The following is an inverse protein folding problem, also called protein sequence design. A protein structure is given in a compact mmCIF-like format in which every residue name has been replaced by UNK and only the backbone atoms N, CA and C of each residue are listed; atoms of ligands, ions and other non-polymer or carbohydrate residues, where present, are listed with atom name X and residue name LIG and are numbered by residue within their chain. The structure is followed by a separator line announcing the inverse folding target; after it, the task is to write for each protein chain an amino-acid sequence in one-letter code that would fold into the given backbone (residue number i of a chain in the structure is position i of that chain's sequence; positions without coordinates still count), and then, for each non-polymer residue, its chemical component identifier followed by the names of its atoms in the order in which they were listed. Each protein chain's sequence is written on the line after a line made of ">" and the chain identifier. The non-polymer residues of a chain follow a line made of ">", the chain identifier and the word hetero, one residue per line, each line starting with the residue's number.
data_IF_402557935085
#
_entry.id   IF_402557935085
#
_cell.length_a   1.000
_cell.length_b   1.000
_cell.length_c   1.000
_cell.angle_alpha   90.00
_cell.angle_beta   90.00
_cell.angle_gamma   90.00
#
_symmetry.space_group_name_H-M   'P 1'
#
loop_
_entity.id
_entity.type
_entity.pdbx_description
1 polymer ?
#
# COMPACT_ATOMS: atom_id res chain seq x y z
N UNK A 1 -11.32 5.43 28.50
CA UNK A 1 -9.87 5.05 28.55
C UNK A 1 -9.59 4.99 27.18
N UNK A 2 -8.19 5.11 26.54
CA UNK A 2 -7.95 5.33 25.47
C UNK A 2 -6.88 3.80 25.19
N UNK A 3 -7.26 3.69 23.62
CA UNK A 3 -7.03 2.35 23.01
C UNK A 3 -5.29 1.93 24.09
N UNK A 4 -4.33 2.95 23.39
CA UNK A 4 -3.37 3.03 24.44
C UNK A 4 -2.83 2.37 26.22
N UNK A 5 -4.22 2.64 26.58
CA UNK A 5 -4.33 2.59 28.19
C UNK A 5 -4.95 1.01 28.40
N UNK A 6 -5.77 0.46 27.17
CA UNK A 6 -6.39 -0.92 27.17
C UNK A 6 -5.29 -1.48 26.43
N UNK A 7 -4.52 -1.13 25.75
CA UNK A 7 -3.51 -1.97 25.13
C UNK A 7 -2.13 -2.14 26.39
N UNK A 8 -1.93 -1.15 27.07
CA UNK A 8 -0.94 -1.48 28.31
C UNK A 8 -1.59 -2.17 29.22
N UNK A 9 -2.87 -2.62 29.80
CA UNK A 9 -3.67 -3.04 30.54
C UNK A 9 -3.26 -4.09 30.11
N UNK A 10 -3.96 -4.69 28.50
CA UNK A 10 -3.91 -6.32 28.27
C UNK A 10 -2.79 -6.74 28.19
N UNK A 11 -1.59 -6.33 27.84
CA UNK A 11 -0.16 -6.40 27.92
C UNK A 11 0.57 -6.62 29.74
N UNK A 12 0.02 -6.18 30.61
CA UNK A 12 0.31 -6.38 31.71
C UNK A 12 -0.26 -7.78 32.42
N UNK A 13 -1.59 -7.74 31.88
CA UNK A 13 -2.25 -8.48 32.50
C UNK A 13 -1.62 -10.45 31.46
N UNK A 14 -1.20 -9.93 30.93
CA UNK A 14 -0.95 -11.00 30.09
C UNK A 14 0.33 -11.61 30.58
N UNK A 15 1.72 -10.80 31.01
CA UNK A 15 2.53 -10.89 31.90
C UNK A 15 2.22 -11.39 33.11
N UNK A 16 0.91 -11.24 34.17
CA UNK A 16 0.49 -11.66 35.23
C UNK A 16 0.10 -12.83 35.12
N UNK A 17 -0.55 -13.32 34.28
CA UNK A 17 -1.11 -14.53 33.98
C UNK A 17 0.21 -15.85 33.44
N UNK A 18 0.75 -15.14 32.71
CA UNK A 18 2.25 -15.79 32.72
C UNK A 18 3.30 -16.13 34.06
N UNK A 19 3.16 -15.56 34.42
CA UNK A 19 4.20 -15.61 35.61
C UNK A 19 3.52 -16.37 36.73
N UNK A 20 2.22 -16.01 37.06
CA UNK A 20 1.37 -17.08 37.47
C UNK A 20 1.12 -18.06 37.31
N UNK A 21 1.28 -18.54 36.43
CA UNK A 21 1.33 -20.07 35.60
C UNK A 21 2.40 -20.79 35.92
N UNK A 22 3.75 -20.53 35.34
CA UNK A 22 4.99 -20.32 35.60
C UNK A 22 5.46 -20.63 37.13
N UNK A 23 4.98 -20.09 38.25
CA UNK A 23 4.75 -20.02 39.75
C UNK A 23 4.25 -21.11 40.61
N UNK A 24 3.12 -21.77 39.44
CA UNK A 24 2.46 -22.53 40.11
C UNK A 24 2.51 -23.65 40.36
N UNK A 25 2.88 -24.33 41.70
CA UNK A 25 3.15 -25.76 42.16
C UNK A 25 2.59 -27.24 41.22
N UNK A 26 1.52 -26.56 40.49
CA UNK A 26 1.13 -27.63 39.57
C UNK A 26 2.30 -28.37 38.26
N UNK A 27 2.56 -27.33 38.19
CA UNK A 27 3.51 -27.01 36.84
C UNK A 27 2.85 -27.50 35.46
N UNK A 28 2.05 -26.94 35.03
CA UNK A 28 0.94 -27.38 33.93
C UNK A 28 2.07 -27.02 32.62
N UNK A 29 1.95 -27.59 31.86
CA UNK A 29 2.03 -27.31 30.54
C UNK A 29 1.24 -26.27 30.13
N UNK A 30 2.26 -25.31 29.24
CA UNK A 30 1.78 -23.68 28.89
C UNK A 30 2.00 -23.51 27.48
N UNK A 31 0.91 -22.88 27.12
CA UNK A 31 1.47 -22.53 25.52
C UNK A 31 1.28 -20.97 25.57
N UNK A 32 2.00 -20.18 25.73
CA UNK A 32 2.19 -18.72 25.43
C UNK A 32 2.11 -18.25 23.85
N UNK A 33 0.81 -17.58 23.24
CA UNK A 33 0.37 -17.18 22.26
C UNK A 33 0.89 -15.81 22.44
N UNK A 34 2.10 -15.38 20.88
CA UNK A 34 2.23 -14.15 21.00
C UNK A 34 2.32 -14.02 19.35
N UNK A 35 2.27 -12.70 19.17
CA UNK A 35 2.90 -12.68 17.37
C UNK A 35 4.26 -12.71 17.39
N UNK A 36 4.56 -12.93 18.17
CA UNK A 36 6.47 -12.96 17.53
C UNK A 36 7.12 -11.83 17.39
N UNK A 37 7.20 -10.57 17.70
CA UNK A 37 7.24 -9.34 17.17
C UNK A 37 8.19 -8.71 18.33
N UNK A 38 8.04 -8.84 19.13
CA UNK A 38 9.07 -7.97 20.31
C UNK A 38 9.83 -9.24 21.22
N UNK A 39 11.43 -9.92 20.10
CA UNK A 39 12.01 -10.56 20.75
C UNK A 39 12.48 -10.88 22.46
N UNK A 40 13.01 -8.92 22.35
CA UNK A 40 13.13 -8.95 23.38
C UNK A 40 12.37 -9.33 24.59
N UNK A 41 11.00 -8.60 24.51
CA UNK A 41 9.69 -8.97 25.52
C UNK A 41 9.23 -10.68 25.54
N UNK A 42 9.78 -11.81 24.89
CA UNK A 42 9.76 -12.44 24.88
C UNK A 42 11.08 -13.43 25.52
N UNK A 43 11.72 -12.98 24.98
CA UNK A 43 12.94 -13.55 25.47
C UNK A 43 13.48 -13.63 27.36
N UNK A 44 12.46 -12.33 27.67
CA UNK A 44 12.49 -12.57 29.49
C UNK A 44 11.54 -13.56 29.65
N UNK A 45 10.10 -13.95 29.15
CA UNK A 45 9.59 -15.24 29.48
C UNK A 45 9.93 -16.72 29.33
N UNK A 46 10.80 -16.54 28.73
CA UNK A 46 11.74 -17.99 28.16
C UNK A 46 12.69 -18.13 29.30
N UNK A 47 13.51 -16.85 29.79
CA UNK A 47 14.39 -16.99 30.74
C UNK A 47 13.52 -17.04 32.49
N UNK A 48 12.50 -16.67 32.65
CA UNK A 48 11.49 -17.05 33.60
C UNK A 48 11.13 -18.56 33.46
N UNK A 49 10.23 -19.33 32.28
CA UNK A 49 10.43 -20.62 32.39
C UNK A 49 11.46 -21.26 32.60
N UNK A 50 12.14 -21.04 31.91
CA UNK A 50 13.62 -21.90 32.33
C UNK A 50 13.97 -21.46 33.86
N UNK A 51 14.21 -20.78 34.56
CA UNK A 51 14.65 -20.48 35.57
C UNK A 51 13.64 -20.91 36.65
N UNK A 52 12.14 -21.37 35.97
CA UNK A 52 11.38 -22.30 36.56
C UNK A 52 11.12 -23.76 36.61
N UNK A 53 12.39 -24.31 35.83
CA UNK A 53 12.52 -25.77 35.43
C UNK A 53 11.69 -26.11 34.35
N UNK A 54 11.33 -25.48 33.47
CA UNK A 54 10.53 -26.12 32.03
C UNK A 54 11.38 -25.85 30.97
N UNK A 55 10.81 -26.94 30.20
CA UNK A 55 11.29 -27.10 28.68
C UNK A 55 10.93 -25.94 27.66
N UNK A 56 11.61 -25.80 27.05
CA UNK A 56 11.28 -24.17 25.91
C UNK A 56 11.09 -24.73 24.50
N UNK A 57 10.24 -24.90 24.23
CA UNK A 57 10.12 -24.97 22.96
C UNK A 57 9.26 -23.46 21.98
N UNK A 58 10.27 -23.35 21.04
CA UNK A 58 9.57 -22.48 19.84
C UNK A 58 8.59 -23.16 18.73
N UNK A 59 7.49 -22.85 18.95
CA UNK A 59 7.10 -23.18 17.47
C UNK A 59 6.07 -21.48 16.88
N UNK A 60 7.04 -21.69 15.60
CA UNK A 60 7.47 -21.10 15.20
C UNK A 60 6.29 -21.01 13.94
N UNK A 61 5.12 -20.33 13.78
CA UNK A 61 3.94 -20.28 12.71
C UNK A 61 4.36 -19.35 11.54
N UNK A 62 4.73 -19.53 10.60
CA UNK A 62 4.96 -18.40 9.69
C UNK A 62 4.14 -18.23 8.45
N UNK A 63 3.34 -17.62 7.71
CA UNK A 63 2.20 -17.00 6.85
C UNK A 63 3.13 -15.80 6.36
N UNK A 64 2.82 -15.65 5.11
CA UNK A 64 3.52 -15.01 4.27
C UNK A 64 2.78 -13.82 4.37
N UNK A 65 3.06 -12.43 4.22
CA UNK A 65 2.55 -10.89 4.60
C UNK A 65 0.92 -10.89 3.65
N UNK A 66 1.17 -11.22 2.28
CA UNK A 66 -0.10 -11.11 1.84
C UNK A 66 -0.94 -12.09 2.15
N UNK A 67 -0.96 -13.31 3.09
CA UNK A 67 -2.04 -14.04 3.16
C UNK A 67 -2.39 -13.91 4.43
N UNK A 68 -1.50 -12.97 5.10
CA UNK A 68 -2.01 -12.67 6.91
C UNK A 68 -2.92 -11.22 6.69
N UNK A 69 -2.91 -10.01 5.41
CA UNK A 69 -4.07 -9.54 5.10
C UNK A 69 -4.94 -9.98 4.51
N UNK A 70 -5.16 -10.64 3.68
CA UNK A 70 -6.20 -11.31 2.96
C UNK A 70 -7.20 -12.20 4.24
N UNK A 71 -6.36 -12.52 4.65
CA UNK A 71 -7.45 -13.55 5.80
C UNK A 71 -7.90 -12.69 7.35
N UNK A 72 -7.14 -11.05 7.18
CA UNK A 72 -7.32 -10.15 8.18
C UNK A 72 -8.89 -9.66 7.23
N UNK A 73 -8.42 -9.26 6.27
CA UNK A 73 -10.17 -8.75 4.93
C UNK A 73 -11.14 -9.74 5.38
N UNK A 74 -11.03 -11.00 5.20
CA UNK A 74 -12.03 -12.56 5.34
C UNK A 74 -12.96 -11.82 6.55
N UNK A 75 -11.90 -12.11 7.91
CA UNK A 75 -12.40 -12.06 9.06
C UNK A 75 -13.14 -10.49 9.71
N UNK A 76 -13.14 -9.56 8.34
CA UNK A 76 -13.75 -8.08 8.77
C UNK A 76 -15.47 -8.91 8.54
N UNK A 77 -16.22 -7.52 9.84
CA UNK A 77 -15.69 -7.06 10.55
C UNK A 77 -15.37 -7.53 12.05
N UNK A 78 -15.61 -8.74 12.17
CA UNK A 78 -15.38 -9.43 13.54
C UNK A 78 -14.28 -9.34 13.98
N UNK A 79 -13.41 -9.51 13.36
CA UNK A 79 -11.98 -9.43 13.88
C UNK A 79 -11.23 -8.86 12.76
N UNK A 80 -10.90 -7.67 12.85
CA UNK A 80 -10.34 -6.62 12.65
C UNK A 80 -8.61 -6.05 12.83
N UNK A 81 -7.79 -5.95 12.44
CA UNK A 81 -6.55 -5.48 12.66
C UNK A 81 -6.24 -4.77 11.48
N UNK A 82 -5.66 -2.95 12.19
CA UNK A 82 -5.29 -2.35 11.18
C UNK A 82 -4.32 -2.42 10.37
N UNK A 83 -4.54 -2.64 8.89
CA UNK A 83 -3.38 -3.22 8.36
C UNK A 83 -1.72 -3.07 8.07
N UNK A 84 -1.82 -1.87 8.65
CA UNK A 84 -0.21 -1.17 9.04
C UNK A 84 0.41 -1.46 9.97
N UNK A 85 -0.25 -2.59 10.92
CA UNK A 85 0.33 -3.29 12.32
C UNK A 85 0.62 -4.65 11.83
N UNK A 86 0.13 -5.24 10.69
CA UNK A 86 -0.03 -6.51 9.95
C UNK A 86 1.47 -6.22 9.70
N UNK A 87 1.74 -5.16 8.59
CA UNK A 87 2.69 -4.69 7.86
C UNK A 87 4.06 -4.47 8.64
N UNK A 88 3.99 -3.81 9.89
CA UNK A 88 4.87 -3.55 10.51
C UNK A 88 5.95 -4.89 11.34
N UNK A 89 4.26 -5.30 12.08
CA UNK A 89 4.82 -7.09 12.49
C UNK A 89 5.75 -7.79 11.86
N UNK A 90 5.33 -7.87 10.22
CA UNK A 90 6.08 -9.12 9.08
C UNK A 90 7.04 -8.31 8.79
N UNK A 91 7.39 -7.02 9.00
CA UNK A 91 9.17 -6.46 8.76
C UNK A 91 9.71 -6.69 10.04
N UNK A 92 9.85 -7.41 10.81
CA UNK A 92 11.03 -7.06 11.96
C UNK A 92 10.48 -8.88 12.50
N UNK A 93 9.74 -9.61 12.01
CA UNK A 93 9.71 -11.16 12.52
C UNK A 93 10.52 -11.78 12.12
N UNK A 94 11.09 -11.67 11.40
CA UNK A 94 12.55 -12.38 10.56
C UNK A 94 13.66 -12.33 11.68
N UNK A 95 13.85 -10.99 12.32
CA UNK A 95 14.58 -10.86 12.69
C UNK A 95 14.68 -11.50 14.49
N UNK A 96 13.16 -11.09 14.43
CA UNK A 96 12.71 -11.83 16.31
C UNK A 96 12.94 -13.24 16.16
N UNK A 97 12.30 -14.25 15.11
CA UNK A 97 12.81 -15.39 15.23
C UNK A 97 14.01 -15.49 15.43
N UNK A 98 14.97 -15.49 14.58
CA UNK A 98 16.52 -15.67 14.79
C UNK A 98 16.85 -15.61 16.08
N UNK A 99 16.80 -14.43 16.66
CA UNK A 99 16.89 -14.01 17.99
C UNK A 99 16.21 -14.98 19.01
N UNK A 100 15.16 -15.45 19.12
CA UNK A 100 14.35 -16.49 20.22
C UNK A 100 14.59 -17.72 19.90
N UNK A 101 15.34 -18.22 18.57
CA UNK A 101 15.69 -19.67 17.90
C UNK A 101 16.68 -19.75 18.58
N UNK A 102 17.77 -18.64 19.38
CA UNK A 102 19.01 -18.92 20.39
C UNK A 102 18.84 -19.39 22.04
N UNK A 103 17.39 -18.73 21.99
CA UNK A 103 17.12 -18.46 23.69
C UNK A 103 16.02 -19.81 24.47
N UNK A 104 15.35 -20.40 23.14
CA UNK A 104 14.89 -21.56 23.28
C UNK A 104 15.37 -23.27 23.22
N UNK A 105 15.52 -24.33 24.16
CA UNK A 105 15.64 -25.37 24.27
C UNK A 105 15.42 -26.18 22.85
N UNK A 106 14.28 -26.14 22.09
CA UNK A 106 14.22 -26.58 20.62
C UNK A 106 13.10 -25.74 19.89
N UNK A 107 13.45 -25.77 18.62
CA UNK A 107 12.59 -24.74 17.64
C UNK A 107 11.46 -25.98 16.28
N UNK A 108 10.59 -25.32 16.56
CA UNK A 108 9.73 -26.07 15.48
C UNK A 108 8.95 -24.94 14.55
N UNK A 109 9.09 -25.22 13.08
CA UNK A 109 8.88 -23.90 12.23
C UNK A 109 7.86 -25.00 11.43
N UNK A 110 6.84 -24.31 11.58
CA UNK A 110 5.16 -24.48 10.66
C UNK A 110 5.02 -23.55 9.75
N UNK A 111 5.06 -24.16 8.32
CA UNK A 111 4.26 -23.33 7.73
C UNK A 111 2.38 -23.62 7.49
N UNK A 112 1.94 -22.20 7.92
CA UNK A 112 0.64 -21.74 8.20
C UNK A 112 -0.45 -21.75 6.54
N UNK A 113 0.49 -22.14 5.59
CA UNK A 113 -0.45 -22.20 4.05
C UNK A 113 0.78 -23.04 3.52
N UNK A 114 -0.44 -23.57 2.08
CA UNK A 114 0.58 -24.56 1.12
C UNK A 114 0.91 -23.80 0.24
N UNK A 115 1.98 -24.31 -0.60
CA UNK A 115 2.44 -24.10 -1.72
C UNK A 115 1.78 -24.76 -2.90
N UNK A 116 0.86 -25.61 -3.05
CA UNK A 116 -0.29 -26.49 -3.20
C UNK A 116 -1.48 -25.47 -3.57
N UNK A 117 -1.90 -25.12 -2.72
CA UNK A 117 -3.08 -24.42 -2.66
C UNK A 117 -3.05 -22.98 -3.58
N UNK A 118 -4.24 -22.17 -4.06
CA UNK A 118 -4.71 -21.44 -4.70
C UNK A 118 -4.30 -20.19 -3.72
N UNK A 119 -4.28 -19.87 -2.31
CA UNK A 119 -4.31 -19.05 -1.73
C UNK A 119 -3.45 -18.10 -1.65
N UNK A 120 -2.16 -18.47 -2.18
CA UNK A 120 -1.20 -17.19 -1.94
C UNK A 120 -1.40 -16.60 -3.32
N UNK A 121 -1.36 -17.63 -4.46
CA UNK A 121 -2.21 -16.52 -5.81
C UNK A 121 -3.38 -15.93 -5.45
N UNK A 122 -4.02 -15.83 -4.70
CA UNK A 122 -5.86 -15.44 -4.41
C UNK A 122 -5.21 -14.18 -3.28
N UNK A 123 -3.99 -14.20 -2.96
CA UNK A 123 -3.13 -13.15 -1.81
C UNK A 123 -2.61 -11.95 -2.32
N UNK A 124 -2.25 -12.41 -3.41
CA UNK A 124 -1.13 -11.87 -4.58
C UNK A 124 -2.24 -10.63 -5.16
N UNK A 125 -3.29 -11.71 -6.10
CA UNK A 125 -3.92 -11.08 -6.56
C UNK A 125 -4.72 -9.53 -5.64
N UNK A 126 -5.33 -10.06 -4.26
CA UNK A 126 -5.56 -9.50 -3.62
C UNK A 126 -5.23 -8.22 -3.36
N UNK A 127 -3.55 -8.17 -2.92
CA UNK A 127 -2.65 -7.01 -2.47
C UNK A 127 -2.41 -6.16 -4.22
N UNK A 128 -2.62 -6.66 -5.41
CA UNK A 128 -2.69 -6.16 -6.26
C UNK A 128 -3.89 -4.91 -6.55
N UNK A 129 -4.85 -5.45 -6.38
CA UNK A 129 -6.09 -4.44 -6.48
C UNK A 129 -6.10 -3.89 -5.21
N UNK A 130 -5.59 -4.12 -3.69
CA UNK A 130 -5.53 -3.17 -2.77
C UNK A 130 -3.86 -2.98 -1.89
N UNK A 131 -3.33 -2.68 -2.46
CA UNK A 131 -1.91 -2.45 -1.96
C UNK A 131 -2.17 -1.56 -0.80
N UNK A 132 -3.19 -0.33 -0.99
CA UNK A 132 -3.24 1.00 0.11
C UNK A 132 -3.55 -0.47 1.75
N UNK A 133 -2.61 -0.42 2.62
CA UNK A 133 -2.90 -0.53 4.37
C UNK A 133 -4.61 0.54 4.56
N UNK A 134 -5.23 -0.70 4.72
CA UNK A 134 -5.99 0.14 5.82
C UNK A 134 -6.33 0.19 7.11
N UNK A 135 -7.45 1.51 7.16
CA UNK A 135 -6.96 1.09 8.91
C UNK A 135 -8.31 1.04 9.48
N UNK A 136 -8.99 0.82 8.83
CA UNK A 136 -10.38 0.05 9.24
C UNK A 136 -10.86 -1.01 8.11
N UNK A 137 -11.68 -1.64 8.74
CA UNK A 137 -12.78 -2.97 8.36
C UNK A 137 -12.66 -2.30 6.73
N UNK A 138 -12.78 -3.19 5.75
CA UNK A 138 -13.60 -2.65 4.26
C UNK A 138 -14.90 -2.75 4.21
N UNK A 139 -15.46 -2.33 3.79
CA UNK A 139 -16.54 -2.51 3.51
C UNK A 139 -17.34 -3.80 2.29
N UNK A 140 -16.25 -3.66 1.54
CA UNK A 140 -16.59 -5.45 0.88
C UNK A 140 -15.21 -6.15 1.27
N UNK A 141 -15.55 -7.56 1.07
CA UNK A 141 -14.68 -8.57 2.09
C UNK A 141 -14.15 -8.97 0.16
N UNK A 142 -12.76 -9.57 0.24
CA UNK A 142 -13.03 -10.81 -0.52
C UNK A 142 -13.80 -11.74 -0.83
N UNK A 143 -14.07 -12.27 -2.34
CA UNK A 143 -15.34 -12.69 -2.62
C UNK A 143 -16.96 -12.17 -2.49
N UNK A 144 -16.97 -10.44 -1.68
CA UNK A 144 -18.39 -10.42 -1.89
C UNK A 144 -18.45 -9.64 -3.72
N UNK A 145 -19.69 -9.71 -4.18
CA UNK A 145 -19.99 -9.01 -5.38
C UNK A 145 -19.44 -7.20 -5.62
N UNK A 146 -18.25 -7.16 -6.32
CA UNK A 146 -17.58 -5.98 -6.64
C UNK A 146 -16.43 -5.43 -6.23
N UNK A 147 -15.92 -6.52 -5.28
CA UNK A 147 -14.62 -6.84 -4.91
C UNK A 147 -13.69 -6.70 -6.16
N UNK A 148 -12.68 -5.79 -6.19
CA UNK A 148 -11.41 -5.86 -6.96
C UNK A 148 -11.91 -5.57 -8.36
N UNK A 149 -13.36 -5.02 -8.38
CA UNK A 149 -13.91 -4.66 -9.44
C UNK A 149 -13.09 -3.51 -10.08
N UNK A 150 -13.18 -2.80 -11.23
CA UNK A 150 -12.32 -1.88 -11.36
C UNK A 150 -13.15 -0.56 -11.11
N UNK A 151 -12.98 0.77 -11.10
CA UNK A 151 -13.02 1.85 -11.30
C UNK A 151 -14.04 2.46 -12.07
N UNK A 152 -14.97 2.83 -12.40
CA UNK A 152 -16.01 4.07 -13.31
C UNK A 152 -14.68 4.85 -13.84
N UNK A 153 -14.52 4.35 -15.40
CA UNK A 153 -13.92 5.02 -16.25
C UNK A 153 -12.75 4.49 -16.30
N UNK A 154 -12.62 3.02 -15.85
CA UNK A 154 -11.31 2.34 -15.91
C UNK A 154 -11.34 1.74 -17.41
N UNK A 155 -10.16 1.48 -18.24
CA UNK A 155 -10.52 0.61 -19.52
C UNK A 155 -10.03 -1.25 -19.22
N UNK A 156 -10.82 -1.81 -19.78
CA UNK A 156 -10.29 -3.09 -19.94
C UNK A 156 -8.72 -3.14 -20.61
N UNK A 157 -7.80 -3.97 -20.43
CA UNK A 157 -6.51 -4.46 -21.07
C UNK A 157 -6.87 -3.99 -22.31
N UNK A 158 -5.80 -4.22 -23.52
CA UNK A 158 -6.29 -3.80 -24.56
C UNK A 158 -5.76 -5.62 -24.84
N UNK A 159 -6.47 -5.99 -25.93
CA UNK A 159 -6.38 -7.52 -26.63
C UNK A 159 -5.53 -7.17 -28.13
N UNK A 160 -5.04 -6.22 -28.62
CA UNK A 160 -4.34 -6.21 -29.67
C UNK A 160 -2.75 -7.02 -29.41
N UNK A 161 -2.09 -7.40 -30.82
CA UNK A 161 -1.23 -8.00 -30.65
C UNK A 161 0.10 -6.93 -30.73
N UNK A 162 0.72 -6.97 -29.77
CA UNK A 162 1.85 -5.86 -29.18
C UNK A 162 1.34 -4.87 -29.17
N UNK A 163 0.43 -4.77 -28.20
CA UNK A 163 -0.47 -3.34 -27.67
C UNK A 163 0.93 -3.18 -25.96
N UNK A 164 1.07 -1.70 -25.97
CA UNK A 164 1.79 -2.01 -24.23
C UNK A 164 0.32 -2.11 -23.49
N UNK A 165 -0.73 -1.22 -23.93
CA UNK A 165 -2.16 -0.93 -23.40
C UNK A 165 -2.45 -2.36 -22.01
N UNK A 166 -2.00 -2.77 -21.90
CA UNK A 166 -2.19 -3.92 -20.57
C UNK A 166 -2.29 -4.31 -19.55
N UNK A 167 -1.81 -3.28 -18.25
CA UNK A 167 -1.88 -2.80 -17.31
C UNK A 167 -3.64 -3.07 -16.66
N UNK A 168 -3.90 -4.39 -15.81
CA UNK A 168 -5.28 -4.43 -15.07
C UNK A 168 -5.43 -3.16 -13.82
N UNK A 169 -6.34 -2.23 -14.45
CA UNK A 169 -6.80 -0.90 -13.98
C UNK A 169 -7.27 -1.53 -12.27
N UNK A 170 -6.86 -1.15 -11.19
CA UNK A 170 -7.51 -1.70 -9.92
C UNK A 170 -8.32 -0.86 -9.00
N UNK A 171 -9.09 -0.97 -8.22
CA UNK A 171 -10.10 0.25 -7.24
C UNK A 171 -8.84 0.74 -6.52
N UNK A 172 -7.73 1.21 -7.13
CA UNK A 172 -6.53 1.92 -5.88
C UNK A 172 -6.58 3.33 -5.46
N UNK A 173 -6.47 2.93 -4.03
CA UNK A 173 -6.51 4.09 -3.29
C UNK A 173 -5.62 4.89 -2.90
N UNK A 174 -5.65 6.46 -2.29
CA UNK A 174 -4.40 7.06 -1.56
C UNK A 174 -4.55 6.48 -0.26
N UNK A 175 -3.56 6.31 0.54
CA UNK A 175 -3.18 6.16 1.81
C UNK A 175 -3.89 7.94 2.31
N UNK A 176 -3.82 7.72 3.66
CA UNK A 176 -4.08 8.87 4.57
C UNK A 176 -3.16 10.21 4.99
N UNK A 177 -2.24 9.73 4.26
CA UNK A 177 -1.22 11.27 4.11
C UNK A 177 -1.23 11.60 2.68
N UNK A 178 -1.06 10.74 1.87
CA UNK A 178 -1.49 11.77 0.71
C UNK A 178 -2.66 12.16 0.59
N UNK A 179 -3.78 11.69 0.98
CA UNK A 179 -5.46 12.11 1.26
C UNK A 179 -5.02 13.61 1.66
N UNK A 180 -4.70 13.62 3.51
CA UNK A 180 -4.41 14.87 3.73
C UNK A 180 -3.42 16.08 2.83
N UNK A 181 -2.59 15.66 2.39
CA UNK A 181 -1.67 16.34 1.74
C UNK A 181 -2.07 17.19 0.39
N UNK A 182 -3.23 16.05 -0.22
CA UNK A 182 -4.06 16.61 -1.47
C UNK A 182 -4.78 17.44 -0.57
N UNK A 183 -6.00 17.26 0.24
CA UNK A 183 -6.81 17.99 0.79
C UNK A 183 -6.34 19.29 1.06
N UNK A 184 -5.35 19.38 1.59
CA UNK A 184 -4.18 20.75 2.02
C UNK A 184 -4.26 21.29 0.92
N UNK A 185 -3.68 20.92 -0.06
CA UNK A 185 -3.49 21.49 -1.52
C UNK A 185 -4.40 21.99 -2.05
N UNK A 186 -5.78 21.31 -2.27
CA UNK A 186 -6.97 21.97 -3.27
C UNK A 186 -7.54 22.76 -1.79
N UNK A 187 -7.80 23.21 -0.33
CA UNK A 187 -7.68 24.47 0.59
C UNK A 187 -6.57 25.41 -0.16
N UNK A 188 -5.43 25.13 -0.35
CA UNK A 188 -4.65 26.54 -0.78
C UNK A 188 -5.03 27.24 -1.96
N UNK A 189 -5.69 25.60 -3.28
CA UNK A 189 -6.11 26.65 -4.41
C UNK A 189 -7.35 27.23 -4.20
N UNK A 190 -7.96 27.18 -3.54
CA UNK A 190 -9.39 27.46 -3.45
C UNK A 190 -9.81 28.78 -2.40
N UNK A 191 -8.50 28.82 -1.76
CA UNK A 191 -8.02 30.21 -1.02
C UNK A 191 -7.47 31.03 -2.30
N UNK A 192 -6.55 30.75 -2.96
CA UNK A 192 -5.75 31.24 -3.65
C UNK A 192 -6.22 32.03 -4.75
N UNK A 193 -7.05 31.12 -5.77
CA UNK A 193 -7.28 30.66 -7.28
C UNK A 193 -9.26 31.52 -6.68
N UNK A 194 -9.41 31.94 -5.28
CA UNK A 194 -10.74 32.19 -5.06
C UNK A 194 -11.89 30.81 -5.64
N UNK A 195 -11.62 29.84 -5.50
CA UNK A 195 -12.32 28.53 -5.79
C UNK A 195 -12.08 28.36 -7.25
N UNK A 196 -11.52 28.88 -8.10
CA UNK A 196 -11.32 28.59 -9.52
C UNK A 196 -9.75 27.85 -10.03
N UNK A 197 -10.19 26.50 -9.36
CA UNK A 197 -8.81 25.21 -9.49
C UNK A 197 -8.48 25.21 -11.28
N UNK A 198 -9.16 25.57 -12.02
CA UNK A 198 -8.92 25.55 -13.29
C UNK A 198 -8.02 26.77 -13.82
N UNK A 199 -8.24 27.59 -13.20
CA UNK A 199 -7.33 28.72 -14.20
C UNK A 199 -5.47 28.32 -13.21
N UNK A 200 -5.56 28.08 -12.08
CA UNK A 200 -4.44 27.32 -11.82
C UNK A 200 -3.78 26.23 -12.91
N UNK A 201 -4.82 25.36 -13.03
CA UNK A 201 -4.51 24.53 -14.00
C UNK A 201 -3.67 24.94 -15.41
N UNK A 202 -4.85 25.99 -15.94
CA UNK A 202 -4.54 26.37 -17.44
C UNK A 202 -2.93 27.10 -17.17
N UNK A 203 -3.02 28.07 -16.02
CA UNK A 203 -1.73 28.61 -16.08
C UNK A 203 -0.55 28.01 -15.59
N UNK A 204 -0.59 27.09 -14.73
CA UNK A 204 0.24 26.72 -13.64
C UNK A 204 0.99 25.18 -14.31
N UNK A 205 -0.05 24.66 -14.66
CA UNK A 205 0.26 23.15 -14.98
C UNK A 205 0.33 22.87 -16.64
N UNK A 206 -0.68 23.45 -17.13
CA UNK A 206 -0.66 23.26 -18.53
C UNK A 206 0.70 24.53 -19.31
N UNK A 207 0.32 25.60 -18.39
CA UNK A 207 1.10 27.00 -19.07
C UNK A 207 1.37 27.27 -20.73
N UNK A 208 0.51 27.41 -21.07
CA UNK A 208 0.37 27.69 -22.01
C UNK A 208 0.33 26.64 -23.61
N UNK A 209 0.65 25.10 -22.90
CA UNK A 209 0.88 23.83 -23.66
C UNK A 209 -0.54 23.66 -23.82
N UNK A 210 -0.90 22.58 -24.79
CA UNK A 210 -1.62 22.27 -24.95
C UNK A 210 -2.21 20.84 -24.21
N UNK A 211 -1.07 20.21 -24.15
CA UNK A 211 -1.23 18.84 -23.14
C UNK A 211 -0.11 18.60 -22.96
N UNK A 212 -0.40 18.04 -21.62
CA UNK A 212 0.82 17.63 -20.54
C UNK A 212 0.43 16.29 -19.96
N UNK A 213 1.80 15.81 -19.29
CA UNK A 213 1.61 14.23 -19.21
C UNK A 213 3.00 14.80 -17.94
N UNK A 214 2.43 14.14 -16.75
CA UNK A 214 3.46 14.50 -15.25
C UNK A 214 2.79 13.64 -14.61
N UNK A 215 3.81 13.19 -14.02
CA UNK A 215 3.40 12.37 -12.31
C UNK A 215 2.77 12.92 -11.69
N UNK A 216 1.82 11.87 -11.07
CA UNK A 216 0.57 12.58 -10.41
C UNK A 216 0.89 12.48 -9.09
N UNK A 217 1.06 14.32 -8.75
CA UNK A 217 1.60 14.93 -6.91
C UNK A 217 1.05 14.23 -6.24
N UNK A 218 -0.42 13.44 -6.42
CA UNK A 218 -0.99 12.89 -5.07
C UNK A 218 -1.11 10.91 -5.61
N UNK A 219 -0.73 10.77 -5.79
CA UNK A 219 -0.51 9.36 -6.26
C UNK A 219 -1.55 7.91 -5.68
N UNK A 220 -1.99 6.87 -6.20
CA UNK A 220 -2.52 6.16 -5.65
C UNK A 220 -1.39 5.25 -4.93
N UNK A 221 -2.14 4.53 -3.82
CA UNK A 221 -0.85 3.55 -3.69
C UNK A 221 -1.45 2.40 -4.88
N UNK A 222 -0.04 1.96 -5.04
CA UNK A 222 -0.24 1.10 -6.46
C UNK A 222 0.47 0.38 -6.06
N UNK A 223 0.29 -1.12 -7.00
CA UNK A 223 1.44 -2.35 -6.72
C UNK A 223 2.77 -1.97 -7.50
N UNK A 224 3.89 -2.82 -7.24
CA UNK A 224 4.92 -2.63 -7.03
C UNK A 224 5.51 -2.85 -8.88
N UNK A 225 6.07 -2.18 -8.92
CA UNK A 225 6.40 -1.58 -10.12
C UNK A 225 5.35 -0.69 -11.28
N UNK A 226 4.22 0.23 -10.22
CA UNK A 226 3.40 0.49 -11.56
C UNK A 226 3.80 2.27 -10.84
N UNK A 227 3.21 3.21 -11.72
CA UNK A 227 3.49 4.66 -11.13
C UNK A 227 2.26 4.87 -12.08
N UNK A 228 1.79 6.45 -11.02
CA UNK A 228 0.83 7.04 -11.07
C UNK A 228 0.76 8.23 -11.78
N UNK A 229 0.35 8.45 -13.24
CA UNK A 229 0.77 9.37 -13.91
C UNK A 229 -0.68 9.87 -14.44
N UNK A 230 -0.21 11.57 -14.87
CA UNK A 230 -2.08 12.17 -15.22
C UNK A 230 -1.39 13.21 -16.40
N UNK A 231 -2.36 13.02 -17.21
CA UNK A 231 -2.76 13.53 -18.60
C UNK A 231 -3.46 15.20 -18.32
N UNK A 232 -3.21 15.75 -18.68
CA UNK A 232 -3.96 16.96 -18.81
C UNK A 232 -3.89 17.69 -20.16
N UNK A 233 -5.21 17.90 -20.52
CA UNK A 233 -5.20 18.74 -22.16
C UNK A 233 -6.46 19.84 -21.74
N UNK A 234 -6.33 20.77 -22.57
CA UNK A 234 -7.32 22.29 -23.05
C UNK A 234 -8.21 21.47 -23.97
N UNK A 235 -8.44 19.98 -25.01
CA UNK A 235 -9.19 19.85 -25.53
C UNK A 235 -9.27 18.16 -24.89
N UNK A 236 -10.29 17.83 -24.93
CA UNK A 236 -11.26 16.28 -24.93
C UNK A 236 -10.74 15.24 -25.65
N UNK A 237 -10.05 14.30 -25.20
CA UNK A 237 -9.47 13.64 -26.22
C UNK A 237 -9.83 12.39 -25.79
N UNK A 238 -10.45 11.68 -27.68
CA UNK A 238 -11.35 10.38 -27.68
C UNK A 238 -10.14 9.49 -27.15
N UNK A 239 -10.61 8.19 -26.72
CA UNK A 239 -10.33 7.06 -26.50
C UNK A 239 -8.71 6.75 -27.54
N UNK A 240 -9.14 6.33 -28.58
CA UNK A 240 -8.26 6.16 -29.54
C UNK A 240 -7.33 7.14 -29.93
N UNK A 241 -7.66 8.75 -29.57
CA UNK A 241 -6.75 9.56 -29.66
C UNK A 241 -5.73 9.65 -28.78
N UNK A 242 -6.34 9.78 -27.44
CA UNK A 242 -5.17 9.31 -26.30
C UNK A 242 -4.46 8.05 -26.03
N UNK A 243 -4.51 6.93 -26.85
CA UNK A 243 -3.69 5.92 -27.08
C UNK A 243 -2.91 6.39 -27.78
N UNK A 244 -3.03 6.90 -29.22
CA UNK A 244 -1.89 7.34 -29.93
C UNK A 244 -0.97 8.29 -29.23
N UNK A 245 -1.55 8.96 -28.72
CA UNK A 245 -0.60 10.67 -28.15
C UNK A 245 0.15 9.42 -27.03
N UNK A 246 -0.35 8.82 -26.08
CA UNK A 246 0.50 7.76 -25.14
C UNK A 246 1.83 6.99 -25.73
N UNK A 247 1.32 6.40 -26.93
CA UNK A 247 2.22 5.69 -27.63
C UNK A 247 3.59 6.35 -28.20
N UNK A 248 2.98 7.77 -28.78
CA UNK A 248 4.41 8.26 -29.03
C UNK A 248 4.73 9.08 -28.35
N UNK A 249 4.27 9.09 -27.46
CA UNK A 249 4.86 10.27 -25.70
C UNK A 249 5.98 9.29 -24.99
N UNK A 250 5.90 7.88 -25.22
CA UNK A 250 6.63 6.98 -24.76
C UNK A 250 7.81 7.34 -25.84
N UNK A 251 7.40 6.41 -27.00
CA UNK A 251 8.61 6.43 -28.03
C UNK A 251 9.31 7.83 -28.31
N UNK A 252 8.78 8.58 -28.07
CA UNK A 252 9.63 10.27 -28.11
C UNK A 252 10.80 10.57 -26.78
N UNK A 253 10.49 8.66 -25.72
CA UNK A 253 11.33 9.06 -24.36
C UNK A 253 12.37 8.01 -24.50
N UNK A 254 12.26 7.53 -25.36
CA UNK A 254 13.17 6.29 -25.41
C UNK A 254 15.04 6.82 -25.20
N UNK A 255 15.38 5.75 -24.50
CA UNK A 255 15.12 4.92 -23.69
C UNK A 255 14.66 5.12 -22.08
N UNK A 256 13.24 3.95 -22.63
CA UNK A 256 12.40 3.81 -20.96
C UNK A 256 12.13 2.37 -21.03
N UNK A 257 11.99 2.10 -19.73
CA UNK A 257 11.79 0.35 -19.21
C UNK A 257 9.92 0.08 -18.86
N UNK A 258 9.51 1.10 -20.01
CA UNK A 258 7.92 1.01 -19.51
C UNK A 258 7.44 -0.26 -20.43
N UNK A 259 7.09 -1.19 -19.79
CA UNK A 259 6.70 -2.86 -20.56
C UNK A 259 5.25 -2.66 -20.24
N UNK A 260 4.29 -2.00 -20.36
CA UNK A 260 2.91 -1.61 -20.14
C UNK A 260 2.47 -0.19 -19.50
N UNK A 261 1.11 0.06 -19.78
CA UNK A 261 0.33 0.81 -19.26
C UNK A 261 -1.06 0.56 -19.46
N UNK A 262 -2.07 1.56 -18.80
CA UNK A 262 -3.40 1.88 -19.06
C UNK A 262 -3.80 2.93 -18.48
N UNK A 263 -5.42 3.17 -18.20
CA UNK A 263 -5.83 4.73 -18.16
C UNK A 263 -7.27 4.42 -17.38
N UNK A 264 -7.41 5.74 -16.21
CA UNK A 264 -9.07 5.52 -15.86
C UNK A 264 -9.27 7.16 -16.39
N UNK A 265 -10.52 7.15 -16.97
CA UNK A 265 -10.99 8.60 -17.31
C UNK A 265 -11.23 9.73 -15.69
N UNK A 266 -11.33 8.90 -14.89
CA UNK A 266 -11.94 9.43 -13.30
C UNK A 266 -13.10 10.05 -13.60
N UNK A 267 -14.10 9.90 -14.26
CA UNK A 267 -15.10 10.67 -14.57
C UNK A 267 -16.28 10.55 -13.70
N UNK A 268 -16.29 9.52 -12.12
CA UNK A 268 -16.84 9.49 -11.31
C UNK A 268 -16.52 10.65 -10.26
N UNK A 269 -15.01 10.85 -10.00
CA UNK A 269 -14.62 11.59 -8.72
C UNK A 269 -13.84 12.77 -9.69
N UNK A 270 -13.96 13.59 -10.26
CA UNK A 270 -13.31 14.91 -10.57
C UNK A 270 -13.34 16.23 -9.69
N UNK A 271 -12.32 16.77 -9.15
CA UNK A 271 -12.44 17.88 -8.56
C UNK A 271 -11.48 19.02 -9.13
N UNK A 272 -11.77 19.21 -10.78
CA UNK A 272 -11.17 20.08 -12.04
C UNK A 272 -12.03 19.64 -13.32
N UNK A 273 -11.93 20.84 -13.30
CA UNK A 273 -13.41 20.48 -14.90
C UNK A 273 -11.89 20.76 -16.25
N UNK A 274 -11.54 20.21 -16.05
CA UNK A 274 -10.11 20.45 -16.92
C UNK A 274 -10.36 18.39 -17.53
N UNK A 275 -9.94 19.02 -19.20
CA UNK A 275 -9.82 17.13 -19.48
C UNK A 275 -8.55 16.75 -18.98
N UNK A 276 -8.59 15.42 -17.93
CA UNK A 276 -7.34 14.76 -17.67
C UNK A 276 -7.64 13.25 -17.45
N UNK A 277 -6.71 12.80 -17.73
CA UNK A 277 -7.29 11.44 -17.29
C UNK A 277 -5.90 10.57 -16.41
N UNK A 278 -6.06 9.92 -15.35
CA UNK A 278 -5.51 8.70 -15.10
C UNK A 278 -4.32 7.67 -16.08
N UNK A 279 -3.45 7.86 -15.96
CA UNK A 279 -2.00 6.99 -16.49
C UNK A 279 -1.49 6.00 -15.58
N UNK A 280 -1.45 5.03 -15.83
CA UNK A 280 -1.01 3.85 -14.57
C UNK A 280 0.28 3.39 -16.21
N UNK A 281 1.61 3.20 -15.55
CA UNK A 281 2.62 3.07 -16.31
C UNK A 281 3.39 1.98 -15.30
N UNK A 282 3.78 1.00 -16.41
CA UNK A 282 4.17 -0.14 -15.43
C UNK A 282 5.52 -0.68 -16.33
N UNK A 283 6.15 -0.82 -15.51
CA UNK A 283 7.90 -0.89 -15.42
C UNK A 283 8.49 -2.59 -15.15
N UNK A 284 9.89 -2.94 -15.05
CA UNK A 284 10.14 -3.99 -14.32
C UNK A 284 9.78 -4.11 -13.10
N UNK A 285 9.20 -5.67 -12.51
CA UNK A 285 8.58 -5.33 -11.27
C UNK A 285 9.73 -4.81 -9.64
N UNK A 286 10.55 -5.32 -9.96
CA UNK A 286 11.93 -4.69 -8.79
C UNK A 286 12.21 -3.12 -9.19
N UNK A 287 12.14 -2.00 -10.28
CA UNK A 287 12.51 -0.87 -10.33
C UNK A 287 11.13 -0.21 -10.93
N UNK A 288 11.32 1.01 -10.10
CA UNK A 288 10.47 2.24 -10.44
C UNK A 288 10.27 2.53 -11.81
N UNK A 289 9.67 2.77 -13.01
CA UNK A 289 9.52 2.81 -14.51
C UNK A 289 10.59 4.43 -14.28
N UNK A 290 11.51 3.81 -15.18
CA UNK A 290 12.29 5.45 -15.58
C UNK A 290 11.73 6.15 -17.33
N UNK A 291 10.67 6.64 -16.96
CA UNK A 291 10.53 8.16 -18.18
C UNK A 291 11.53 8.79 -17.99
N UNK A 292 12.65 8.49 -19.06
CA UNK A 292 13.34 10.23 -18.72
C UNK A 292 12.54 11.49 -19.09
N UNK A 293 12.70 12.40 -17.56
CA UNK A 293 12.35 13.47 -18.08
C UNK A 293 12.82 14.76 -18.89
N UNK A 294 12.11 15.29 -19.71
CA UNK A 294 12.51 15.77 -20.91
C UNK A 294 13.96 17.05 -20.40
N UNK A 295 14.38 16.71 -20.95
CA UNK A 295 16.05 17.33 -20.75
C UNK A 295 15.66 19.17 -21.24
N UNK A 296 14.96 19.93 -20.42
CA UNK A 296 14.05 21.27 -20.78
C UNK A 296 13.50 22.05 -19.32
N UNK A 297 13.79 21.83 -18.60
CA UNK A 297 13.69 23.05 -17.33
C UNK A 297 14.80 23.22 -16.07
N UNK A 298 16.01 23.60 -16.90
CA UNK A 298 16.57 24.57 -15.56
C UNK A 298 15.75 25.54 -15.84
N UNK A 299 15.02 26.11 -15.19
CA UNK A 299 14.24 27.25 -14.46
C UNK A 299 15.43 27.43 -13.31
N UNK A 300 15.74 28.40 -13.37
CA UNK A 300 16.92 28.62 -12.43
C UNK A 300 16.30 28.81 -11.13
N UNK A 301 17.00 27.67 -9.93
CA UNK A 301 16.75 28.02 -8.96
C UNK A 301 17.03 29.22 -8.46
N UNK A 302 16.03 30.84 -8.74
CA UNK A 302 16.19 31.58 -7.80
C UNK A 302 15.02 30.66 -6.50
N UNK A 303 15.87 30.54 -5.38
CA UNK A 303 14.94 30.89 -4.32
C UNK A 303 14.35 31.83 -4.38
N UNK A 304 13.07 31.70 -4.28
CA UNK A 304 11.64 32.47 -3.55
C UNK A 304 11.58 31.95 -2.82
N UNK A 305 11.91 32.61 -1.47
CA UNK A 305 11.92 32.29 0.15
C UNK A 305 10.26 32.75 0.59
N UNK A 306 9.50 32.27 -0.16
CA UNK A 306 8.16 31.73 0.32
C UNK A 306 8.06 30.13 1.02
N UNK A 307 8.77 30.73 2.10
CA UNK A 307 8.43 29.60 3.55
C UNK A 307 7.02 29.97 3.45
N UNK A 308 5.74 29.52 3.50
CA UNK A 308 4.43 29.51 3.67
C UNK A 308 4.57 28.76 5.12
N UNK A 309 4.23 30.19 6.23
CA UNK A 309 3.89 29.17 7.76
C UNK A 309 2.46 28.41 7.45
N UNK A 310 2.37 27.38 8.23
CA UNK A 310 0.87 26.81 8.29
C UNK A 310 0.94 25.35 7.24
#
# INVERSE_FOLDING_TARGET
>A
ETDEEVHRWSVRRSVDAFEDAVASRRRPDLVFDSSGSNARWLKRRIQSARAAGYFTELLWVDVPMELALLRNRERAPRQWCPEKVIMDKALVMPVSFQELRGEVDEVEHLQNWSERSEERSVAQDDLYFYPAPRSHPPSLRPGDRGYGEPPEGARSPSLGPGSRRTVLVGPWKRNDAVMAEKNARLSWMDRTFRGDRESFVLDQVLCGRDTVVEPNRFPYMLPPGIEHWIIWSRRAMGHKELCQYMEKWLDAREPHDVTAWNYDDNRGRRTIDIWHVHIYLQGDPDKTPFCRRPSGSRRSAQASSHRSPC
#
